data_IF_330299027384
#
_entry.id   IF_330299027384
#
_cell.length_a   1.000
_cell.length_b   1.000
_cell.length_c   1.000
_cell.angle_alpha   90.00
_cell.angle_beta   90.00
_cell.angle_gamma   90.00
#
_symmetry.space_group_name_H-M   'P 1'
#
loop_
_entity.id
_entity.type
_entity.pdbx_description
1 polymer ?
#
# COMPACT_ATOMS: atom_id res chain seq x y z
N UNK A 1 -11.20 21.66 -25.26
CA UNK A 1 -11.28 21.80 -23.50
C UNK A 1 -9.88 20.51 -23.25
N UNK A 2 -8.93 20.77 -23.13
CA UNK A 2 -7.72 19.33 -22.95
C UNK A 2 -7.90 18.88 -21.44
N UNK A 3 -8.66 17.96 -21.15
CA UNK A 3 -8.56 17.05 -19.80
C UNK A 3 -7.02 17.46 -19.28
N UNK A 4 -7.18 17.70 -17.98
CA UNK A 4 -6.34 17.89 -17.42
C UNK A 4 -5.08 16.65 -16.93
N UNK A 5 -4.04 16.40 -17.64
CA UNK A 5 -3.06 15.25 -17.52
C UNK A 5 -2.29 15.20 -16.28
N UNK A 6 -2.36 16.55 -15.42
CA UNK A 6 -1.67 16.45 -14.35
C UNK A 6 -2.44 17.33 -13.16
N UNK A 7 -2.27 17.22 -11.75
CA UNK A 7 -3.04 17.92 -10.57
C UNK A 7 -2.42 19.13 -11.15
N UNK A 8 -1.11 20.03 -11.41
CA UNK A 8 -0.67 20.96 -11.86
C UNK A 8 -1.73 21.77 -12.72
N UNK A 9 -1.96 21.05 -14.25
CA UNK A 9 -2.88 21.60 -15.07
C UNK A 9 -4.59 21.46 -14.57
N UNK A 10 -4.70 20.51 -13.56
CA UNK A 10 -6.16 20.83 -13.20
C UNK A 10 -6.41 22.46 -12.36
N UNK A 11 -4.91 22.36 -11.42
CA UNK A 11 -5.27 23.88 -10.78
C UNK A 11 -5.29 25.46 -11.92
N UNK A 12 -4.25 25.29 -12.60
CA UNK A 12 -4.38 25.85 -13.62
C UNK A 12 -6.04 26.09 -14.30
N UNK A 13 -6.20 24.90 -14.46
CA UNK A 13 -7.70 24.94 -14.78
C UNK A 13 -8.83 25.39 -14.04
N UNK A 14 -8.83 25.09 -12.85
CA UNK A 14 -9.66 25.85 -11.67
C UNK A 14 -9.11 27.55 -11.66
N UNK A 15 -8.20 27.86 -11.84
CA UNK A 15 -8.04 28.92 -11.78
C UNK A 15 -8.74 30.06 -13.21
N UNK A 16 -8.59 29.30 -14.21
CA UNK A 16 -8.84 29.70 -15.50
C UNK A 16 -10.41 29.50 -15.12
N UNK A 17 -11.17 28.60 -14.86
CA UNK A 17 -12.98 28.59 -15.22
C UNK A 17 -12.93 29.23 -13.84
N UNK A 18 -12.79 29.47 -12.47
CA UNK A 18 -13.17 30.43 -11.47
C UNK A 18 -12.73 31.74 -12.03
N UNK A 19 -12.04 32.55 -12.53
CA UNK A 19 -11.06 33.67 -12.24
C UNK A 19 -10.64 34.10 -11.42
N UNK A 20 -9.81 32.95 -10.22
CA UNK A 20 -9.69 33.43 -9.03
C UNK A 20 -8.31 32.77 -8.65
N UNK A 21 -7.28 33.64 -7.95
CA UNK A 21 -6.30 33.40 -7.02
C UNK A 21 -6.42 31.89 -5.92
N UNK A 22 -5.12 31.70 -5.64
CA UNK A 22 -5.14 30.15 -4.86
C UNK A 22 -6.23 30.47 -4.11
N UNK A 23 -5.85 31.54 -2.95
CA UNK A 23 -6.58 32.02 -1.63
C UNK A 23 -7.90 32.35 -2.25
N UNK A 24 -8.50 32.99 -3.63
CA UNK A 24 -9.96 33.01 -3.66
C UNK A 24 -10.69 31.57 -3.82
N UNK A 25 -9.39 30.92 -4.35
CA UNK A 25 -10.44 29.04 -4.99
C UNK A 25 -10.58 28.34 -3.41
N UNK A 26 -9.30 28.67 -2.16
CA UNK A 26 -9.52 27.56 -0.98
C UNK A 26 -10.77 28.43 -0.38
N UNK A 27 -11.14 29.82 -0.27
CA UNK A 27 -12.14 31.06 0.62
C UNK A 27 -13.42 29.93 -0.60
N UNK A 28 -13.94 29.99 -1.47
CA UNK A 28 -14.79 29.04 -2.50
C UNK A 28 -14.70 27.67 -2.23
N UNK A 29 -14.21 27.17 -1.96
CA UNK A 29 -14.12 25.62 -1.64
C UNK A 29 -14.58 25.39 -0.06
N UNK A 30 -14.10 26.17 0.85
CA UNK A 30 -14.62 26.15 2.09
C UNK A 30 -16.16 26.76 2.28
N UNK A 31 -16.49 27.74 1.70
CA UNK A 31 -17.89 27.94 1.34
C UNK A 31 -19.00 27.06 0.98
N UNK A 32 -18.18 26.11 0.00
CA UNK A 32 -19.01 25.15 -0.38
C UNK A 32 -19.03 23.78 0.33
N UNK A 33 -18.81 23.96 1.40
CA UNK A 33 -18.27 22.94 2.84
C UNK A 33 -16.66 21.96 2.20
N UNK A 34 -15.87 22.22 1.21
CA UNK A 34 -15.02 21.66 0.50
C UNK A 34 -13.74 22.21 1.53
N UNK A 35 -13.08 21.42 2.08
CA UNK A 35 -11.58 21.48 2.66
C UNK A 35 -10.19 20.99 1.97
N UNK A 36 -10.02 22.36 1.70
CA UNK A 36 -8.81 22.40 0.74
C UNK A 36 -8.15 24.08 1.43
N UNK A 37 -6.65 24.10 1.76
CA UNK A 37 -6.24 25.01 1.64
C UNK A 37 -5.56 25.98 1.17
N UNK A 38 -5.44 27.06 0.95
CA UNK A 38 -4.69 27.45 0.00
C UNK A 38 -3.05 27.35 -0.25
N UNK A 39 -2.40 27.09 0.90
CA UNK A 39 -0.71 26.22 0.72
C UNK A 39 -1.10 24.74 0.06
N UNK A 40 -1.93 24.03 0.37
CA UNK A 40 -2.00 23.18 -0.58
C UNK A 40 -2.83 23.19 -2.42
N UNK A 41 -3.19 24.33 -2.51
CA UNK A 41 -3.22 24.72 -3.84
C UNK A 41 -2.00 25.03 -4.33
N UNK A 42 -1.27 26.18 -3.63
CA UNK A 42 -0.14 26.83 -4.11
C UNK A 42 0.96 25.56 -4.49
N UNK A 43 0.95 24.56 -3.40
CA UNK A 43 1.59 23.52 -3.94
C UNK A 43 1.55 22.81 -4.82
N UNK A 44 0.53 22.60 -5.06
CA UNK A 44 0.40 21.99 -6.36
C UNK A 44 0.51 22.53 -7.29
N UNK A 45 -0.16 23.80 -7.56
CA UNK A 45 0.07 24.63 -8.54
C UNK A 45 1.82 25.06 -9.11
N UNK A 46 2.51 25.29 -8.17
CA UNK A 46 4.45 24.57 -7.93
C UNK A 46 4.47 23.28 -8.47
N UNK A 47 4.18 22.33 -8.22
CA UNK A 47 4.57 20.94 -8.12
C UNK A 47 5.59 21.02 -7.18
N UNK A 48 5.78 21.25 -6.27
CA UNK A 48 6.15 21.20 -4.71
C UNK A 48 5.37 20.37 -3.88
N UNK A 49 4.32 19.94 -4.24
CA UNK A 49 3.51 19.14 -3.30
C UNK A 49 3.76 17.59 -3.27
N UNK A 50 4.36 17.00 -1.88
CA UNK A 50 5.31 15.63 -2.08
C UNK A 50 4.07 15.04 -1.55
N UNK A 51 2.74 15.44 -1.13
CA UNK A 51 2.36 13.89 -0.53
C UNK A 51 1.28 13.33 -1.64
N UNK A 52 0.58 12.33 -1.21
CA UNK A 52 -0.82 12.58 -1.89
C UNK A 52 -2.24 12.64 -1.75
N UNK A 53 -2.72 13.32 -2.83
CA UNK A 53 -3.91 13.90 -2.25
C UNK A 53 -4.46 13.38 -1.58
N UNK A 54 -5.41 13.61 -0.61
CA UNK A 54 -6.83 12.87 0.02
C UNK A 54 -8.06 12.48 -1.13
N UNK A 55 -8.88 11.77 -1.12
CA UNK A 55 -10.13 12.25 -2.04
C UNK A 55 -10.73 13.12 -1.80
N UNK A 56 -10.97 13.69 -0.84
CA UNK A 56 -11.74 15.05 -0.26
C UNK A 56 -10.81 16.10 -1.34
N UNK A 57 -9.97 16.46 -1.03
CA UNK A 57 -8.82 17.07 -1.89
C UNK A 57 -9.19 16.90 -3.73
N UNK A 58 -8.69 15.88 -4.02
CA UNK A 58 -9.54 15.88 -5.69
C UNK A 58 -10.47 15.95 -5.58
N UNK A 59 -12.03 15.92 -4.90
CA UNK A 59 -13.34 15.94 -5.29
C UNK A 59 -13.57 17.96 -5.25
N UNK A 60 -12.51 18.56 -4.22
CA UNK A 60 -12.79 19.63 -4.20
C UNK A 60 -11.70 20.32 -5.46
N UNK A 61 -10.92 19.84 -6.05
CA UNK A 61 -10.10 20.59 -7.13
C UNK A 61 -10.83 20.03 -8.55
N UNK A 62 -11.42 18.57 -8.55
CA UNK A 62 -12.71 18.46 -9.74
C UNK A 62 -13.57 19.81 -9.82
N UNK A 63 -14.30 20.31 -8.69
CA UNK A 63 -15.21 21.07 -8.62
C UNK A 63 -14.61 22.65 -8.28
N UNK A 64 -13.50 22.93 -8.13
CA UNK A 64 -13.53 24.21 -8.65
C UNK A 64 -12.54 24.37 -9.83
N UNK A 65 -12.41 22.97 -10.77
CA UNK A 65 -11.93 23.34 -11.89
C UNK A 65 -13.27 22.93 -13.01
N UNK A 66 -14.48 22.67 -12.03
CA UNK A 66 -15.76 22.15 -13.17
C UNK A 66 -15.62 21.07 -13.83
N UNK A 67 -14.89 19.65 -13.66
CA UNK A 67 -14.81 18.52 -14.01
C UNK A 67 -15.04 18.06 -13.29
N UNK A 68 -15.65 16.20 -13.90
CA UNK A 68 -15.95 15.06 -13.07
C UNK A 68 -14.57 14.66 -12.10
N UNK A 69 -15.47 13.97 -11.10
CA UNK A 69 -14.40 13.80 -9.95
C UNK A 69 -13.05 13.29 -10.36
N UNK A 70 -13.83 11.75 -11.36
CA UNK A 70 -12.89 10.56 -12.13
C UNK A 70 -11.89 11.37 -12.96
N UNK A 71 -11.68 12.62 -13.40
CA UNK A 71 -10.53 13.30 -14.13
C UNK A 71 -9.34 13.94 -13.03
N UNK A 72 -10.09 14.39 -11.91
CA UNK A 72 -9.10 14.70 -10.80
C UNK A 72 -8.02 13.60 -10.44
N UNK A 73 -8.59 12.50 -9.99
CA UNK A 73 -8.29 11.09 -9.75
C UNK A 73 -7.32 10.70 -10.71
N UNK A 74 -7.97 10.71 -11.90
CA UNK A 74 -6.83 10.56 -13.54
C UNK A 74 -5.66 11.01 -13.27
N UNK A 75 -5.68 12.31 -12.91
CA UNK A 75 -4.81 13.51 -13.05
C UNK A 75 -3.92 13.07 -12.08
N UNK A 76 -4.15 12.67 -10.45
CA UNK A 76 -3.27 12.37 -9.89
C UNK A 76 -2.89 10.88 -9.82
N UNK A 77 -3.02 9.88 -11.23
CA UNK A 77 -2.60 8.63 -10.73
C UNK A 77 -3.26 8.32 -9.91
N UNK A 78 -4.64 8.41 -9.39
CA UNK A 78 -5.36 7.34 -8.34
C UNK A 78 -6.44 6.63 -9.06
N UNK A 79 -6.75 5.45 -8.64
CA UNK A 79 -7.83 5.15 -8.88
C UNK A 79 -8.99 5.39 -8.64
N UNK A 80 -10.03 6.19 -9.63
CA UNK A 80 -11.17 6.38 -9.74
C UNK A 80 -12.09 5.71 -8.61
N UNK A 81 -12.72 5.94 -7.47
CA UNK A 81 -13.38 5.56 -6.88
C UNK A 81 -14.74 4.98 -7.65
N UNK A 82 -15.52 4.35 -7.53
CA UNK A 82 -16.29 3.33 -8.27
C UNK A 82 -17.57 4.34 -7.66
N UNK A 83 -19.12 3.87 -7.89
CA UNK A 83 -20.45 4.49 -7.15
C UNK A 83 -20.15 3.63 -5.80
N UNK A 84 -20.98 4.36 -5.06
CA UNK A 84 -21.05 3.42 -3.83
C UNK A 84 -21.30 2.21 -3.61
N UNK A 85 -20.17 0.99 -3.10
CA UNK A 85 -20.39 0.21 -2.95
C UNK A 85 -21.43 -0.38 -2.46
N UNK A 86 -22.19 0.02 -1.71
CA UNK A 86 -23.57 -0.12 -0.96
C UNK A 86 -24.82 -0.42 -2.23
N UNK A 87 -24.92 0.77 -3.15
CA UNK A 87 -25.66 0.38 -4.37
C UNK A 87 -25.39 -0.64 -5.27
N UNK A 88 -24.14 -1.26 -5.22
CA UNK A 88 -23.44 -2.38 -6.56
C UNK A 88 -24.28 -3.67 -5.42
N UNK A 89 -24.68 -3.52 -4.48
CA UNK A 89 -25.10 -4.67 -3.56
C UNK A 89 -26.38 -5.29 -4.31
N UNK A 90 -26.48 -6.81 -4.36
CA UNK A 90 -27.66 -7.50 -4.85
C UNK A 90 -28.51 -6.90 -3.65
N UNK A 91 -30.21 -6.89 -4.35
CA UNK A 91 -31.36 -6.85 -2.82
C UNK A 91 -31.07 -7.84 -2.24
N UNK A 92 -31.77 -7.22 -0.91
CA UNK A 92 -31.38 -8.56 0.42
C UNK A 92 -30.23 -8.50 0.64
N UNK A 93 -29.14 -7.86 0.65
CA UNK A 93 -28.07 -8.06 1.47
C UNK A 93 -28.18 -7.19 2.81
N UNK A 94 -29.35 -6.30 2.83
CA UNK A 94 -29.03 -6.02 4.28
C UNK A 94 -30.57 -7.02 5.55
N UNK A 95 -31.03 -7.81 4.56
CA UNK A 95 -31.43 -9.14 5.42
C UNK A 95 -30.88 -10.22 5.98
N UNK A 96 -29.48 -10.39 5.51
CA UNK A 96 -28.35 -11.37 5.97
C UNK A 96 -28.59 -11.31 7.35
N UNK A 97 -28.88 -12.49 8.13
CA UNK A 97 -28.15 -12.87 9.04
C UNK A 97 -26.69 -12.24 9.85
N UNK A 98 -26.71 -12.21 11.28
CA UNK A 98 -25.83 -11.10 12.06
C UNK A 98 -24.36 -12.19 11.48
N UNK A 99 -24.64 -12.96 11.74
CA UNK A 99 -23.44 -14.32 11.05
C UNK A 99 -22.61 -14.04 9.72
N UNK A 100 -23.36 -14.08 8.77
CA UNK A 100 -23.44 -14.08 7.44
C UNK A 100 -22.61 -12.35 7.12
N UNK A 101 -23.04 -11.15 7.74
CA UNK A 101 -23.03 -10.50 7.51
C UNK A 101 -21.61 -9.53 8.79
N UNK A 102 -21.40 -10.26 9.34
CA UNK A 102 -19.87 -10.19 9.95
C UNK A 102 -19.08 -10.71 8.97
N UNK A 103 -19.27 -11.92 8.25
CA UNK A 103 -18.07 -12.48 7.57
C UNK A 103 -17.95 -11.83 6.37
N UNK A 104 -19.02 -11.10 5.73
CA UNK A 104 -19.06 -10.22 4.43
C UNK A 104 -17.95 -8.85 5.10
N UNK A 105 -17.82 -8.55 6.23
CA UNK A 105 -17.63 -7.08 6.86
C UNK A 105 -16.13 -7.42 6.63
N UNK A 106 -15.44 -9.07 7.44
CA UNK A 106 -14.31 -9.72 7.78
C UNK A 106 -13.72 -9.73 6.52
N UNK A 107 -13.97 -10.05 5.07
CA UNK A 107 -13.74 -10.17 3.84
C UNK A 107 -13.47 -9.10 3.56
N UNK A 108 -14.58 -8.43 3.35
CA UNK A 108 -14.11 -6.68 2.29
C UNK A 108 -12.85 -5.95 3.55
N UNK A 109 -12.78 -6.08 4.65
CA UNK A 109 -11.47 -5.59 5.41
C UNK A 109 -10.39 -6.47 4.78
N UNK A 110 -10.05 -7.62 4.91
CA UNK A 110 -9.03 -8.43 4.60
C UNK A 110 -8.84 -7.83 2.88
N UNK A 111 -9.54 -7.61 1.79
CA UNK A 111 -9.48 -7.12 0.53
C UNK A 111 -8.88 -6.14 0.74
N UNK A 112 -9.54 -4.73 1.57
CA UNK A 112 -9.11 -3.41 1.53
C UNK A 112 -7.44 -3.51 2.22
N UNK A 113 -7.23 -4.36 3.28
CA UNK A 113 -5.87 -4.27 3.53
C UNK A 113 -4.88 -5.04 2.79
N UNK A 114 -5.11 -6.14 1.65
CA UNK A 114 -4.59 -6.81 0.56
C UNK A 114 -4.18 -5.66 -0.63
N UNK A 115 -5.40 -4.65 -0.89
CA UNK A 115 -5.17 -3.81 -2.03
C UNK A 115 -4.19 -2.67 -1.12
N UNK A 116 -4.44 -2.36 -0.13
CA UNK A 116 -3.32 -1.29 0.69
C UNK A 116 -2.08 -1.74 0.49
N UNK A 117 -1.44 -3.08 0.30
CA UNK A 117 -0.11 -3.53 0.39
C UNK A 117 -0.14 -3.49 -0.93
N UNK A 118 -0.59 -3.86 -1.43
CA UNK A 118 -0.30 -4.55 -3.18
C UNK A 118 0.07 -2.73 -3.66
N UNK A 119 -0.20 -1.44 -3.53
CA UNK A 119 -0.21 -0.44 -3.61
C UNK A 119 1.19 0.13 -2.86
N UNK A 120 1.67 -0.14 -1.35
CA UNK A 120 2.66 0.00 -0.54
C UNK A 120 3.65 -0.08 -1.30
N UNK A 121 3.83 -1.38 -1.86
CA UNK A 121 4.48 -2.54 -2.36
C UNK A 121 4.98 -1.96 -3.72
N UNK A 122 4.42 -0.77 -4.67
CA UNK A 122 4.98 -0.29 -5.79
C UNK A 122 5.72 0.80 -5.53
N UNK A 123 5.29 1.57 -4.53
CA UNK A 123 5.85 2.90 -4.26
C UNK A 123 7.52 2.56 -3.44
N UNK A 124 7.73 1.44 -2.96
CA UNK A 124 9.36 1.20 -2.50
C UNK A 124 10.16 1.39 -3.65
N UNK A 125 9.97 0.54 -4.92
CA UNK A 125 10.34 0.73 -6.17
C UNK A 125 11.09 1.65 -7.30
N UNK A 126 10.34 3.17 -6.50
CA UNK A 126 10.50 4.50 -6.95
C UNK A 126 11.72 5.31 -6.27
N UNK A 127 11.63 4.66 -5.25
CA UNK A 127 12.86 4.82 -4.08
C UNK A 127 14.22 4.71 -4.25
N UNK A 128 15.08 4.34 -5.62
CA UNK A 128 15.98 3.79 -5.59
C UNK A 128 16.55 4.72 -6.72
N UNK A 129 17.57 6.38 -6.00
CA UNK A 129 18.18 7.29 -6.71
C UNK A 129 19.51 6.17 -6.96
N UNK A 130 19.95 5.56 -8.46
CA UNK A 130 20.72 5.51 -9.18
C UNK A 130 21.99 6.44 -8.62
N UNK A 131 22.49 6.33 -7.42
CA UNK A 131 23.66 6.66 -7.13
C UNK A 131 25.25 6.01 -7.97
N UNK A 132 25.16 5.96 -9.21
CA UNK A 132 26.14 5.52 -10.21
C UNK A 132 27.12 6.69 -10.56
N UNK A 133 28.18 6.63 -8.92
CA UNK A 133 29.12 7.84 -9.13
C UNK A 133 29.94 7.41 -7.49
N UNK A 134 30.42 6.47 -7.30
CA UNK A 134 31.52 6.24 -6.48
C UNK A 134 32.18 4.82 -6.79
N UNK A 135 32.78 4.29 -7.32
CA UNK A 135 33.68 3.47 -7.08
C UNK A 135 34.23 2.44 -8.16
N UNK A 136 35.40 3.87 -8.73
CA UNK A 136 36.47 3.62 -9.19
C UNK A 136 38.01 4.11 -8.57
N UNK A 137 37.81 3.05 -7.34
CA UNK A 137 39.30 2.99 -6.98
C UNK A 137 39.45 1.63 -5.81
N UNK A 138 40.00 0.59 -6.23
CA UNK A 138 40.76 -0.21 -5.52
C UNK A 138 41.11 -1.50 -6.01
N UNK A 139 41.97 -2.22 -7.10
CA UNK A 139 42.67 -3.27 -7.60
C UNK A 139 43.91 -3.35 -6.42
N UNK A 140 43.42 -4.33 -5.74
CA UNK A 140 44.07 -5.63 -4.51
C UNK A 140 43.69 -6.75 -4.85
N UNK A 141 44.33 -7.36 -5.19
CA UNK A 141 44.42 -8.99 -5.42
C UNK A 141 44.84 -9.57 -4.39
N UNK A 142 43.97 -10.60 -3.68
CA UNK A 142 44.46 -11.95 -2.97
C UNK A 142 43.61 -12.81 -3.34
N UNK A 143 44.25 -14.07 -3.39
CA UNK A 143 43.38 -15.44 -4.02
C UNK A 143 42.63 -16.44 -2.96
N UNK A 144 41.68 -17.34 -3.36
CA UNK A 144 41.09 -18.27 -2.29
C UNK A 144 39.82 -17.91 -2.29
N UNK A 145 38.94 -18.89 -2.22
CA UNK A 145 38.64 -20.10 -2.30
C UNK A 145 36.98 -20.38 -2.66
N UNK A 146 36.92 -21.18 -3.86
CA UNK A 146 35.69 -22.31 -3.62
C UNK A 146 33.95 -21.48 -3.30
N UNK A 147 32.91 -22.16 -4.11
CA UNK A 147 32.81 -22.43 -5.30
C UNK A 147 31.43 -22.09 -6.09
N UNK A 148 31.42 -22.70 -6.95
CA UNK A 148 30.46 -22.84 -7.96
C UNK A 148 28.69 -22.88 -7.52
N UNK A 149 27.89 -22.63 -7.60
CA UNK A 149 26.46 -23.15 -7.98
C UNK A 149 25.63 -22.10 -8.91
N UNK A 150 25.85 -22.72 -10.15
CA UNK A 150 24.90 -22.04 -10.87
C UNK A 150 23.67 -22.71 -10.76
N UNK A 151 22.70 -21.42 -10.77
CA UNK A 151 21.30 -21.59 -10.64
C UNK A 151 20.87 -21.67 -12.06
N UNK A 152 20.80 -22.49 -13.24
CA UNK A 152 20.23 -23.26 -14.29
C UNK A 152 18.56 -22.67 -14.43
N UNK A 153 18.45 -21.63 -14.89
CA UNK A 153 16.60 -22.06 -15.35
C UNK A 153 16.42 -22.54 -15.78
N UNK A 154 15.26 -23.03 -15.53
CA UNK A 154 14.95 -24.47 -15.68
C UNK A 154 13.30 -23.95 -16.32
N UNK A 155 13.27 -24.33 -17.72
CA UNK A 155 11.95 -24.19 -18.10
C UNK A 155 10.64 -24.70 -18.11
N UNK A 156 9.74 -23.79 -18.15
CA UNK A 156 8.30 -24.17 -17.97
C UNK A 156 8.17 -25.94 -18.54
N UNK A 157 7.61 -26.62 -18.52
CA UNK A 157 6.39 -27.20 -18.43
C UNK A 157 6.25 -28.58 -17.07
N UNK A 158 4.79 -29.07 -17.56
CA UNK A 158 4.26 -30.04 -17.23
C UNK A 158 3.85 -30.77 -15.80
N UNK A 159 3.30 -30.91 -15.08
CA UNK A 159 2.35 -31.73 -14.30
C UNK A 159 2.51 -30.96 -12.84
N UNK A 160 2.08 -30.69 -11.55
CA UNK A 160 2.43 -29.97 -10.42
C UNK A 160 2.92 -30.86 -9.73
N UNK A 161 3.80 -31.10 -9.50
CA UNK A 161 4.91 -31.67 -8.35
C UNK A 161 6.02 -30.79 -8.69
N UNK A 162 6.19 -29.47 -7.90
CA UNK A 162 7.36 -29.28 -7.46
C UNK A 162 7.93 -29.58 -6.79
N UNK A 163 9.27 -30.43 -6.65
CA UNK A 163 10.50 -30.90 -5.58
C UNK A 163 10.90 -30.44 -4.99
N UNK A 164 10.50 -30.32 -3.64
CA UNK A 164 10.53 -29.60 -2.83
C UNK A 164 11.87 -29.78 -2.00
N UNK A 165 12.68 -28.44 -1.65
CA UNK A 165 14.35 -28.35 -1.24
C UNK A 165 14.63 -29.42 -0.40
N UNK A 166 15.33 -30.05 0.20
CA UNK A 166 15.84 -30.69 0.97
C UNK A 166 16.00 -30.70 2.58
N UNK A 167 15.36 -29.23 2.68
CA UNK A 167 15.46 -29.06 3.44
C UNK A 167 13.60 -28.20 4.26
N UNK A 168 12.63 -28.75 3.27
CA UNK A 168 11.42 -27.83 3.04
C UNK A 168 10.56 -28.53 4.55
N UNK A 169 11.57 -29.70 5.49
CA UNK A 169 10.54 -29.93 6.88
C UNK A 169 11.04 -28.60 8.13
N UNK A 170 12.01 -28.40 7.49
CA UNK A 170 12.68 -27.23 8.71
C UNK A 170 11.51 -25.92 8.52
N UNK A 171 11.16 -25.85 7.10
CA UNK A 171 10.00 -24.95 6.85
C UNK A 171 8.64 -24.60 7.18
N UNK A 172 8.43 -25.71 7.24
CA UNK A 172 7.16 -26.38 7.44
C UNK A 172 6.51 -25.63 8.74
N UNK A 173 5.21 -24.63 8.65
CA UNK A 173 4.53 -23.72 9.78
C UNK A 173 4.67 -24.74 11.52
N UNK A 174 5.24 -26.15 11.47
CA UNK A 174 5.17 -27.16 12.53
C UNK A 174 6.42 -27.52 13.10
N UNK A 175 7.49 -27.09 12.32
CA UNK A 175 8.86 -27.49 12.88
C UNK A 175 9.17 -26.85 14.63
N UNK A 176 9.45 -27.66 15.52
CA UNK A 176 9.49 -26.69 16.39
C UNK A 176 11.31 -25.96 16.51
N UNK A 177 11.54 -24.90 16.20
CA UNK A 177 12.15 -24.07 16.33
C UNK A 177 13.24 -24.16 17.20
N UNK A 178 14.63 -24.12 17.47
CA UNK A 178 15.34 -24.42 18.68
C UNK A 178 15.12 -23.45 19.34
N UNK A 179 14.54 -22.30 19.92
CA UNK A 179 13.87 -21.76 20.71
C UNK A 179 12.73 -22.09 21.68
N UNK A 180 11.87 -22.91 20.82
CA UNK A 180 10.48 -23.70 21.48
C UNK A 180 11.94 -24.77 22.74
N UNK A 181 12.48 -25.59 22.13
CA UNK A 181 12.72 -26.61 22.59
C UNK A 181 13.51 -26.11 23.73
N UNK A 182 14.23 -25.00 23.93
CA UNK A 182 15.09 -24.77 25.07
C UNK A 182 14.14 -24.16 25.82
N UNK A 183 12.83 -23.54 25.24
CA UNK A 183 12.47 -23.04 26.26
C UNK A 183 11.08 -23.73 27.29
N UNK A 184 10.90 -25.15 26.85
CA UNK A 184 10.41 -26.01 27.19
C UNK A 184 11.47 -27.32 27.89
N UNK A 185 12.40 -27.19 27.66
CA UNK A 185 13.31 -27.57 28.62
C UNK A 185 13.64 -26.76 29.94
N UNK A 186 13.57 -25.65 30.11
CA UNK A 186 13.64 -24.75 30.82
C UNK A 186 12.86 -24.54 31.72
N UNK A 187 11.08 -24.80 31.01
CA UNK A 187 10.14 -24.85 31.71
C UNK A 187 10.01 -26.48 32.61
N UNK A 188 10.58 -27.98 31.51
CA UNK A 188 10.53 -28.78 32.74
C UNK A 188 11.27 -28.77 34.11
N UNK A 189 12.98 -28.43 33.89
CA UNK A 189 13.77 -27.86 35.11
C UNK A 189 13.59 -27.03 35.76
N UNK A 190 12.45 -26.44 35.71
CA UNK A 190 12.14 -25.29 37.32
C UNK A 190 11.16 -26.07 38.19
N UNK A 191 11.14 -27.53 38.34
CA UNK A 191 10.32 -28.19 38.80
C UNK A 191 9.49 -28.39 39.63
N UNK A 192 8.37 -28.94 39.80
CA UNK A 192 7.16 -29.07 39.77
C UNK A 192 7.57 -28.74 41.68
N UNK A 193 7.46 -27.07 42.18
CA UNK A 193 7.47 -27.11 43.76
C UNK A 193 5.84 -27.81 44.25
N UNK A 194 6.27 -28.51 44.78
CA UNK A 194 5.11 -29.55 45.76
C UNK A 194 4.55 -28.98 46.85
N UNK A 195 3.36 -27.94 46.90
CA UNK A 195 2.60 -27.65 47.92
C UNK A 195 1.96 -28.38 48.57
N UNK A 196 3.14 -29.42 49.04
CA UNK A 196 2.78 -29.99 50.40
C UNK A 196 2.07 -29.78 51.59
N UNK A 197 1.12 -29.98 51.98
CA UNK A 197 0.23 -29.09 52.99
C UNK A 197 0.04 -30.26 54.27
N UNK A 198 0.47 -29.75 55.48
CA UNK A 198 0.36 -30.41 56.13
C UNK A 198 1.22 -30.43 57.52
N UNK A 199 1.24 -29.89 58.93
CA UNK A 199 0.05 -30.02 59.93
C UNK A 199 0.43 -28.76 60.73
#
# INVERSE_FOLDING_TARGET
MNEPKSLKELVELAVEYRGASGLGLSQLAAKNGQQITTTTINAIRQGTYKYVPREGTLRALAWLAGVDASVAFMAAGQPVPGPPFAEELPPGVDNLSPKSRKIMIDLARVLVDLEKNADASNDEDQERPTDISSARERRDARPGQKTKRRLTAAEEQGDGNIPLPDNWQDLAAGAPHESQIKRDREWAERGEESQDQGE
#
